data_IF_236050195458
#
_entry.id   IF_236050195458
#
_cell.length_a   1.000
_cell.length_b   1.000
_cell.length_c   1.000
_cell.angle_alpha   90.00
_cell.angle_beta   90.00
_cell.angle_gamma   90.00
#
_symmetry.space_group_name_H-M   'P 1'
#
loop_
_entity.id
_entity.type
_entity.pdbx_description
1 polymer ?
#
# COMPACT_ATOMS: atom_id res chain seq x y z
N UNK A 1 14.82 19.24 8.50
CA UNK A 1 13.26 20.01 8.07
C UNK A 1 12.58 18.77 8.18
N UNK A 2 11.89 19.04 9.10
CA UNK A 2 10.62 17.72 9.53
C UNK A 2 9.55 17.46 7.81
N UNK A 3 10.05 16.82 6.92
CA UNK A 3 8.90 16.62 5.96
C UNK A 3 7.50 15.90 6.81
N UNK A 4 6.91 17.22 6.60
CA UNK A 4 5.39 16.72 6.94
C UNK A 4 4.48 15.21 6.67
N UNK A 5 4.82 14.21 7.53
CA UNK A 5 4.23 12.94 6.45
C UNK A 5 3.06 12.58 6.88
N UNK A 6 2.49 13.13 5.94
CA UNK A 6 0.51 13.09 5.70
C UNK A 6 0.29 12.12 6.67
N UNK A 7 -0.28 12.35 7.59
CA UNK A 7 -1.09 11.25 8.68
C UNK A 7 -2.00 10.70 7.96
N UNK A 8 -2.07 10.10 7.01
CA UNK A 8 -3.48 9.07 6.77
C UNK A 8 -3.28 7.62 6.69
N UNK A 9 -2.28 7.33 6.86
CA UNK A 9 -2.11 6.03 7.03
C UNK A 9 -0.89 5.43 8.20
N UNK A 10 -0.44 4.42 8.19
CA UNK A 10 0.79 3.67 8.80
C UNK A 10 0.78 2.29 7.99
N UNK A 11 2.11 2.35 8.19
CA UNK A 11 2.71 1.20 7.27
C UNK A 11 2.74 0.17 8.43
N UNK A 12 2.34 -1.45 8.28
CA UNK A 12 2.07 -1.91 9.31
C UNK A 12 3.17 -3.22 9.01
N UNK A 13 3.08 -3.75 7.86
CA UNK A 13 4.12 -4.55 7.54
C UNK A 13 4.37 -4.27 6.04
N UNK A 14 5.71 -4.70 5.64
CA UNK A 14 6.52 -4.84 4.53
C UNK A 14 6.76 -6.55 4.45
N UNK A 15 6.47 -7.03 3.09
CA UNK A 15 6.66 -8.52 3.29
C UNK A 15 7.25 -8.46 1.84
N UNK A 16 8.57 -8.99 1.35
CA UNK A 16 9.49 -9.50 0.53
C UNK A 16 9.00 -11.39 0.12
N UNK A 17 8.61 -11.29 -0.91
CA UNK A 17 8.32 -12.74 -1.33
C UNK A 17 9.81 -13.16 -1.35
N UNK A 18 10.87 -12.52 -1.82
CA UNK A 18 12.43 -13.32 -2.33
C UNK A 18 12.99 -12.61 -3.75
N UNK A 19 14.20 -12.84 -4.12
CA UNK A 19 14.62 -12.19 -5.54
C UNK A 19 13.72 -13.41 -6.70
N UNK A 20 13.14 -14.20 -6.09
CA UNK A 20 13.01 -15.21 -7.45
C UNK A 20 11.21 -14.46 -7.86
N UNK A 21 10.46 -14.06 -7.15
CA UNK A 21 8.99 -13.61 -7.23
C UNK A 21 9.54 -12.10 -7.52
N UNK A 22 10.67 -11.58 -7.00
CA UNK A 22 9.90 -9.62 -7.32
C UNK A 22 8.87 -9.27 -6.99
N UNK A 23 8.70 -9.82 -6.13
CA UNK A 23 6.71 -9.27 -5.27
C UNK A 23 7.20 -8.77 -3.59
N UNK A 24 6.65 -7.80 -3.83
CA UNK A 24 6.46 -7.07 -2.31
C UNK A 24 5.31 -6.71 -2.14
N UNK A 25 4.47 -6.93 -0.58
CA UNK A 25 3.31 -6.84 -0.65
C UNK A 25 3.47 -5.54 0.65
N UNK A 26 2.98 -4.42 1.14
CA UNK A 26 2.93 -3.47 2.36
C UNK A 26 1.45 -3.59 2.90
N UNK A 27 1.14 -4.22 3.86
CA UNK A 27 -0.20 -4.05 5.08
C UNK A 27 -0.04 -2.59 5.33
N UNK A 28 -0.88 -1.90 5.33
CA UNK A 28 -1.21 -0.55 5.54
C UNK A 28 -2.39 -0.32 6.25
N UNK A 29 -2.54 0.48 7.36
CA UNK A 29 -3.30 0.77 8.37
C UNK A 29 -4.06 2.50 7.86
N UNK A 30 -5.15 2.51 7.40
CA UNK A 30 -5.48 3.95 7.39
C UNK A 30 -6.25 4.27 8.83
N UNK A 31 -5.87 5.69 8.86
CA UNK A 31 -6.06 6.47 10.00
C UNK A 31 -7.48 6.81 10.25
N UNK A 32 -8.09 6.92 8.69
CA UNK A 32 -9.68 7.63 8.66
C UNK A 32 -10.23 6.41 7.96
N UNK A 33 -11.79 6.35 8.72
CA UNK A 33 -12.81 5.43 8.19
C UNK A 33 -12.84 5.79 6.81
N UNK A 34 -12.54 6.53 6.36
CA UNK A 34 -13.14 6.91 4.59
C UNK A 34 -12.11 7.64 3.67
N UNK A 35 -11.78 6.91 2.58
CA UNK A 35 -10.60 7.21 1.62
C UNK A 35 -10.79 7.45 0.46
N UNK A 36 -11.01 8.42 -0.49
CA UNK A 36 -10.97 8.18 -1.74
C UNK A 36 -10.30 7.74 -2.52
N UNK A 37 -10.47 6.81 -3.52
CA UNK A 37 -9.45 6.16 -5.18
C UNK A 37 -8.55 6.88 -5.11
N UNK A 38 -8.81 8.18 -5.19
CA UNK A 38 -7.82 9.24 -5.52
C UNK A 38 -6.28 9.07 -4.43
N UNK A 39 -7.18 9.15 -3.05
CA UNK A 39 -6.18 8.88 -2.04
C UNK A 39 -5.29 7.95 -2.13
N UNK A 40 -6.48 6.75 -1.70
CA UNK A 40 -5.54 5.05 -2.28
C UNK A 40 -4.71 5.03 -3.66
N UNK A 41 -4.71 5.79 -4.62
CA UNK A 41 -3.58 5.69 -5.94
C UNK A 41 -2.32 6.22 -5.32
N UNK A 42 -2.44 7.34 -4.50
CA UNK A 42 -1.49 8.06 -4.28
C UNK A 42 -0.75 7.82 -2.75
N UNK A 43 -1.44 6.81 -1.94
CA UNK A 43 -0.78 6.07 -0.90
C UNK A 43 -0.27 5.21 -1.98
N UNK A 44 -0.80 4.41 -2.65
CA UNK A 44 -0.58 2.95 -2.95
C UNK A 44 1.51 3.68 -4.15
N UNK A 45 1.45 4.79 -4.82
CA UNK A 45 2.45 5.19 -5.71
C UNK A 45 3.44 5.86 -4.55
N UNK A 46 3.08 6.29 -3.73
CA UNK A 46 4.25 7.02 -2.43
C UNK A 46 4.90 5.57 -1.70
N UNK A 47 4.29 4.57 -1.63
CA UNK A 47 4.79 3.34 -0.73
C UNK A 47 5.55 3.15 -2.35
N UNK A 48 5.00 2.97 -3.25
CA UNK A 48 6.04 2.18 -4.82
C UNK A 48 7.44 3.01 -4.38
N UNK A 49 6.97 4.30 -4.75
CA UNK A 49 8.34 4.97 -4.67
C UNK A 49 9.53 4.90 -3.90
N UNK A 50 8.83 4.61 -2.84
CA UNK A 50 9.65 4.65 -1.39
C UNK A 50 10.12 2.65 -0.91
N UNK A 51 9.62 2.05 -1.86
CA UNK A 51 9.82 0.51 -1.06
C UNK A 51 9.46 -0.91 -2.57
N UNK A 52 9.26 -0.25 -3.81
CA UNK A 52 9.07 -1.19 -4.81
C UNK A 52 9.50 -1.07 -6.01
N UNK A 53 10.37 -0.21 -6.31
CA UNK A 53 11.50 0.09 -7.86
C UNK A 53 12.42 -1.48 -7.72
N UNK A 54 12.63 -2.05 -7.18
CA UNK A 54 13.43 -3.00 -6.98
C UNK A 54 12.85 -4.42 -7.80
N UNK A 55 11.48 -4.18 -7.04
CA UNK A 55 10.29 -5.82 -7.60
C UNK A 55 9.34 -5.45 -9.17
N UNK A 56 8.64 -6.39 -9.62
CA UNK A 56 7.63 -5.94 -10.66
C UNK A 56 6.32 -6.13 -10.29
N UNK A 57 6.38 -6.31 -9.02
CA UNK A 57 4.46 -6.25 -8.66
C UNK A 57 4.78 -5.87 -7.00
N UNK A 58 4.38 -4.13 -6.45
CA UNK A 58 4.10 -4.37 -4.95
C UNK A 58 2.82 -3.98 -5.08
N UNK A 59 2.12 -5.20 -3.96
CA UNK A 59 0.76 -4.52 -3.89
C UNK A 59 0.63 -4.49 -2.39
N UNK A 60 0.02 -3.14 -2.19
CA UNK A 60 -0.36 -2.29 -0.99
C UNK A 60 -2.43 -2.83 -0.44
N UNK A 61 -2.25 -3.47 0.94
CA UNK A 61 -3.56 -3.78 1.60
C UNK A 61 -3.65 -2.90 2.49
N UNK A 62 -5.13 -2.46 2.08
CA UNK A 62 -5.52 -1.42 3.10
C UNK A 62 -6.26 -1.54 4.00
N UNK A 63 -6.15 -1.63 5.33
CA UNK A 63 -6.83 -1.62 6.36
C UNK A 63 -7.96 -0.38 7.11
N UNK A 64 -9.43 -0.24 7.22
CA UNK A 64 -9.74 0.53 7.84
C UNK A 64 -9.45 0.61 9.51
N UNK A 65 -9.28 1.94 10.19
CA UNK A 65 -9.12 1.98 11.33
C UNK A 65 -10.02 1.22 12.26
N UNK A 66 -9.73 0.44 13.33
CA UNK A 66 -10.15 -1.00 14.08
C UNK A 66 -10.04 -2.53 13.16
N UNK A 67 -9.46 -2.67 12.23
CA UNK A 67 -9.54 -3.64 11.75
C UNK A 67 -8.55 -4.84 12.01
N UNK A 68 -9.33 -5.56 12.54
CA UNK A 68 -7.72 -6.91 12.62
C UNK A 68 -7.15 -7.27 11.30
N UNK A 69 -5.62 -7.08 11.29
CA UNK A 69 -4.99 -6.41 10.13
C UNK A 69 -4.78 -8.10 9.59
N UNK A 70 -4.89 -9.07 10.35
CA UNK A 70 -5.41 -10.77 9.64
C UNK A 70 -6.55 -11.16 9.20
N UNK A 71 -7.50 -10.33 9.17
CA UNK A 71 -8.71 -10.28 8.21
C UNK A 71 -8.76 -9.98 7.13
N UNK A 72 -9.55 -10.27 6.23
CA UNK A 72 -9.33 -10.51 4.80
C UNK A 72 -10.21 -9.22 3.43
N UNK A 73 -10.82 -8.83 4.48
CA UNK A 73 -11.89 -7.87 3.67
C UNK A 73 -11.19 -6.36 4.00
N UNK A 74 -10.73 -5.85 2.54
CA UNK A 74 -10.49 -4.19 2.18
C UNK A 74 -10.33 -4.44 0.59
N UNK A 75 -9.48 -3.33 0.65
CA UNK A 75 -9.05 -2.90 -0.84
C UNK A 75 -7.72 -3.14 -1.26
N UNK A 76 -7.59 -3.62 -2.27
CA UNK A 76 -5.89 -3.74 -2.80
C UNK A 76 -5.27 -2.05 -4.15
N UNK A 77 -4.29 -1.97 -3.97
CA UNK A 77 -3.66 -0.82 -4.27
C UNK A 77 -2.32 -2.14 -4.76
N UNK A 78 -2.30 -1.68 -6.07
CA UNK A 78 -0.92 -2.36 -6.67
C UNK A 78 -0.88 -1.55 -7.65
N UNK A 79 1.34 -1.70 -8.07
CA UNK A 79 1.77 -0.89 -8.47
C UNK A 79 2.61 -1.63 -9.43
N UNK A 80 2.85 -1.91 -10.60
CA UNK A 80 3.35 -2.49 -11.29
C UNK A 80 4.63 -1.55 -11.56
N UNK A 81 5.86 -2.47 -12.24
CA UNK A 81 7.12 -1.37 -12.68
C UNK A 81 7.23 -0.53 -13.65
N UNK A 82 5.24 0.04 -14.10
CA UNK A 82 5.36 0.85 -14.68
C UNK A 82 5.28 1.91 -13.76
N UNK A 83 5.01 1.68 -13.02
CA UNK A 83 5.03 3.40 -11.62
C UNK A 83 3.54 3.28 -11.73
N UNK A 84 2.32 3.06 -11.98
CA UNK A 84 1.11 3.53 -12.16
C UNK A 84 0.47 2.69 -10.83
N UNK A 85 0.05 3.57 -10.05
CA UNK A 85 -0.94 2.89 -9.41
C UNK A 85 -2.36 2.54 -9.40
N UNK A 86 -2.93 1.31 -8.98
CA UNK A 86 -4.15 0.82 -9.33
C UNK A 86 -4.97 0.40 -8.51
N UNK A 87 -6.69 0.62 -8.08
CA UNK A 87 -7.19 0.21 -6.84
C UNK A 87 -8.32 -1.22 -7.40
N UNK A 88 -8.21 -2.38 -6.88
CA UNK A 88 -9.65 -3.20 -6.79
C UNK A 88 -10.12 -3.34 -5.45
N UNK A 89 -11.21 -3.40 -5.44
CA UNK A 89 -12.10 -3.61 -3.86
C UNK A 89 -12.45 -5.17 -4.54
N UNK A 90 -11.99 -5.92 -2.90
CA UNK A 90 -12.39 -7.67 -2.61
C UNK A 90 -13.43 -7.58 -1.24
#
# INVERSE_FOLDING_TARGET
MAVERDGNYSVVMIRDFGKAWKRRTARIMLIKPSVTEEELKNITLRIWEENGQDVDEMITVFFLPGMNTDSVAYSFGSCMKDGIPRISYR
#
